data_IF_446191077529
#
_entry.id   IF_446191077529
#
_cell.length_a   1.000
_cell.length_b   1.000
_cell.length_c   1.000
_cell.angle_alpha   90.00
_cell.angle_beta   90.00
_cell.angle_gamma   90.00
#
_symmetry.space_group_name_H-M   'P 1'
#
loop_
_entity.id
_entity.type
_entity.pdbx_description
1 polymer ?
#
# COMPACT_ATOMS: atom_id res chain seq x y z
N UNK A 1 5.84 33.77 2.05
CA UNK A 1 4.43 33.02 1.69
C UNK A 1 4.04 32.72 2.79
N UNK A 2 2.81 32.65 3.20
CA UNK A 2 1.79 32.25 4.12
C UNK A 2 1.67 30.57 4.54
N UNK A 3 2.36 30.08 6.13
CA UNK A 3 2.41 28.57 6.07
C UNK A 3 0.51 27.82 5.75
N UNK A 4 -0.12 28.93 6.08
CA UNK A 4 -1.79 28.04 5.41
C UNK A 4 -1.64 27.58 4.71
N UNK A 5 -1.43 27.84 3.37
CA UNK A 5 -1.33 27.87 1.99
C UNK A 5 -0.50 26.59 1.41
N UNK A 6 0.41 26.06 2.23
CA UNK A 6 0.92 25.12 2.19
C UNK A 6 0.20 23.83 2.40
N UNK A 7 -0.51 23.78 3.77
CA UNK A 7 -0.89 22.82 4.31
C UNK A 7 -2.56 22.69 3.28
N UNK A 8 -2.82 23.94 2.90
CA UNK A 8 -4.36 23.62 1.84
C UNK A 8 -3.83 22.85 0.57
N UNK A 9 -2.51 23.14 0.25
CA UNK A 9 -1.60 22.43 -1.63
C UNK A 9 -1.82 20.99 -0.72
N UNK A 10 -0.93 20.86 0.45
CA UNK A 10 -1.23 19.12 0.23
C UNK A 10 -2.23 18.66 0.44
N UNK A 11 -3.35 18.82 1.07
CA UNK A 11 -4.61 18.34 1.35
C UNK A 11 -5.36 18.32 0.06
N UNK A 12 -4.87 19.31 -0.59
CA UNK A 12 -5.92 19.50 -1.94
C UNK A 12 -5.16 18.55 -3.18
N UNK A 13 -3.65 18.02 -2.96
CA UNK A 13 -2.88 17.19 -3.90
C UNK A 13 -3.27 15.80 -3.49
N UNK A 14 -3.16 15.53 -1.63
CA UNK A 14 -4.04 14.09 -1.13
C UNK A 14 -5.23 13.46 -2.00
N UNK A 15 -5.94 14.71 -2.20
CA UNK A 15 -7.65 14.69 -2.59
C UNK A 15 -8.08 14.56 -4.10
N UNK A 16 -6.75 15.01 -4.73
CA UNK A 16 -6.83 15.18 -6.13
C UNK A 16 -6.38 14.06 -6.75
N UNK A 17 -5.49 12.99 -6.64
CA UNK A 17 -5.29 11.66 -7.30
C UNK A 17 -6.31 11.03 -7.65
N UNK A 18 -7.17 11.21 -7.06
CA UNK A 18 -8.80 10.60 -7.46
C UNK A 18 -9.72 11.07 -8.39
N UNK A 19 -9.54 12.04 -8.73
CA UNK A 19 -10.30 12.78 -9.81
C UNK A 19 -9.57 12.87 -11.17
N UNK A 20 -8.19 13.02 -11.27
CA UNK A 20 -7.55 12.43 -12.65
C UNK A 20 -7.91 11.53 -13.71
N UNK A 21 -7.53 10.55 -12.85
CA UNK A 21 -8.26 8.86 -13.30
C UNK A 21 -9.54 8.85 -13.89
N UNK A 22 -10.29 9.62 -13.16
CA UNK A 22 -11.97 9.46 -13.74
C UNK A 22 -12.73 10.29 -14.88
N UNK A 23 -11.27 11.52 -15.01
CA UNK A 23 -12.02 12.28 -16.28
C UNK A 23 -10.89 11.57 -17.51
N UNK A 24 -9.75 10.90 -17.51
CA UNK A 24 -9.38 10.46 -18.71
C UNK A 24 -10.21 9.16 -19.09
N UNK A 25 -10.66 8.74 -18.45
CA UNK A 25 -11.82 7.60 -19.21
C UNK A 25 -13.27 7.57 -19.10
N UNK A 26 -13.70 9.38 -19.66
CA UNK A 26 -14.84 9.79 -19.89
C UNK A 26 -14.83 10.21 -21.36
N UNK A 27 -13.13 10.15 -21.98
CA UNK A 27 -12.95 11.14 -23.29
C UNK A 27 -12.95 9.90 -24.56
N UNK A 28 -13.14 8.55 -24.55
CA UNK A 28 -13.22 7.61 -25.08
C UNK A 28 -14.58 7.12 -25.35
N UNK A 29 -15.53 8.58 -25.93
CA UNK A 29 -16.92 7.82 -26.54
C UNK A 29 -17.01 8.16 -28.14
N UNK A 30 -16.99 6.68 -28.60
CA UNK A 30 -17.14 6.88 -30.46
C UNK A 30 -18.55 7.68 -30.07
N UNK A 31 -18.53 8.76 -31.66
CA UNK A 31 -19.78 9.21 -31.70
C UNK A 31 -20.22 8.84 -32.95
N UNK A 32 -21.70 8.86 -33.67
CA UNK A 32 -22.77 8.29 -34.31
C UNK A 32 -22.06 8.00 -35.30
N UNK A 33 -22.21 7.08 -36.46
CA UNK A 33 -22.05 6.75 -37.66
C UNK A 33 -22.96 7.47 -38.97
N UNK A 34 -22.47 8.83 -39.28
CA UNK A 34 -23.83 9.29 -40.18
C UNK A 34 -23.88 8.33 -41.96
N UNK A 35 -24.78 8.59 -42.35
CA UNK A 35 -25.37 6.92 -43.41
C UNK A 35 -25.18 7.77 -44.59
N UNK A 36 -24.37 6.77 -46.10
CA UNK A 36 -24.84 7.33 -47.16
C UNK A 36 -23.75 6.84 -48.09
N UNK A 37 -24.44 6.42 -49.22
CA UNK A 37 -23.60 6.48 -50.81
C UNK A 37 -22.95 4.75 -51.38
N UNK A 38 -23.58 4.29 -51.59
CA UNK A 38 -23.39 3.65 -52.93
C UNK A 38 -22.80 3.77 -54.10
N UNK A 39 -22.62 2.55 -54.62
CA UNK A 39 -22.73 1.89 -55.76
C UNK A 39 -21.58 1.76 -56.74
N UNK A 40 -20.91 0.78 -57.35
CA UNK A 40 -20.22 0.17 -58.57
C UNK A 40 -18.76 -0.60 -58.13
N UNK A 41 -18.49 -0.84 -59.39
CA UNK A 41 -19.07 -2.32 -59.73
C UNK A 41 -18.25 -3.59 -60.04
N UNK A 42 -18.03 -4.38 -60.32
CA UNK A 42 -17.57 -5.89 -60.25
C UNK A 42 -17.09 -5.97 -61.22
N UNK A 43 -15.85 -6.65 -61.19
CA UNK A 43 -14.84 -6.98 -62.81
C UNK A 43 -14.79 -8.66 -62.67
N UNK A 44 -14.61 -8.99 -63.50
CA UNK A 44 -14.59 -10.70 -63.57
C UNK A 44 -13.28 -11.46 -63.93
N UNK A 45 -12.27 -12.40 -63.25
CA UNK A 45 -11.52 -13.00 -63.78
C UNK A 45 -11.58 -14.53 -63.11
N UNK A 46 -11.05 -15.06 -64.59
CA UNK A 46 -11.12 -16.42 -64.97
C UNK A 46 -9.74 -17.16 -64.07
N UNK A 47 -10.20 -18.37 -63.43
CA UNK A 47 -8.94 -19.25 -63.10
C UNK A 47 -9.16 -20.31 -62.54
N UNK A 48 -10.13 -21.40 -63.20
CA UNK A 48 -10.64 -22.92 -62.25
C UNK A 48 -9.43 -23.34 -62.11
N UNK A 49 -9.74 -23.65 -60.55
CA UNK A 49 -9.40 -25.03 -60.30
C UNK A 49 -10.25 -26.10 -59.51
N UNK A 50 -10.56 -27.09 -59.84
CA UNK A 50 -11.88 -28.17 -59.57
C UNK A 50 -11.15 -28.31 -57.54
N UNK A 51 -11.67 -28.08 -56.77
CA UNK A 51 -11.41 -29.30 -55.61
C UNK A 51 -12.59 -29.83 -55.40
N UNK A 52 -12.12 -31.19 -55.07
CA UNK A 52 -13.49 -32.30 -55.24
C UNK A 52 -14.64 -31.56 -53.56
N UNK A 53 -15.26 -31.51 -53.46
CA UNK A 53 -16.64 -32.03 -52.76
C UNK A 53 -16.81 -33.24 -51.93
N UNK A 54 -15.96 -32.88 -50.87
CA UNK A 54 -16.70 -34.31 -49.79
C UNK A 54 -15.66 -34.43 -48.88
N UNK A 55 -15.71 -33.07 -48.08
CA UNK A 55 -15.63 -32.75 -46.75
C UNK A 55 -16.44 -32.10 -45.78
N UNK A 56 -17.68 -32.85 -44.87
CA UNK A 56 -18.91 -32.02 -44.30
C UNK A 56 -17.98 -31.20 -43.04
N UNK A 57 -18.50 -30.13 -42.76
CA UNK A 57 -17.73 -29.41 -41.88
C UNK A 57 -18.06 -29.38 -40.11
N UNK A 58 -16.80 -30.13 -39.94
CA UNK A 58 -16.52 -30.51 -38.47
C UNK A 58 -16.28 -29.35 -37.62
N UNK A 59 -17.03 -27.79 -38.37
CA UNK A 59 -16.53 -26.55 -37.81
C UNK A 59 -17.27 -26.27 -36.67
N UNK A 60 -18.44 -27.26 -36.38
CA UNK A 60 -19.33 -26.63 -34.74
C UNK A 60 -18.87 -27.64 -34.08
N UNK A 61 -18.10 -28.41 -33.72
CA UNK A 61 -18.09 -29.17 -32.41
C UNK A 61 -16.46 -28.70 -31.61
N UNK A 62 -15.53 -27.82 -33.37
CA UNK A 62 -14.54 -27.24 -32.45
C UNK A 62 -14.24 -26.08 -32.25
N UNK A 63 -15.38 -25.37 -32.29
CA UNK A 63 -15.73 -23.62 -31.61
C UNK A 63 -16.47 -23.68 -30.64
N UNK A 64 -17.50 -24.94 -30.36
CA UNK A 64 -18.15 -24.98 -28.92
C UNK A 64 -16.74 -25.70 -27.66
N UNK A 65 -15.77 -26.60 -28.28
CA UNK A 65 -14.52 -26.37 -27.74
C UNK A 65 -13.39 -25.46 -27.13
N UNK A 66 -13.42 -24.56 -28.24
CA UNK A 66 -12.32 -23.46 -28.06
C UNK A 66 -13.00 -22.65 -27.12
N UNK A 67 -14.83 -21.98 -27.32
CA UNK A 67 -15.02 -20.98 -26.30
C UNK A 67 -15.14 -21.47 -24.96
N UNK A 68 -14.98 -22.84 -24.39
CA UNK A 68 -15.10 -23.26 -23.19
C UNK A 68 -13.39 -23.40 -22.93
N UNK A 69 -12.73 -23.67 -23.66
CA UNK A 69 -11.61 -23.53 -23.16
C UNK A 69 -10.88 -22.31 -22.72
N UNK A 70 -11.06 -21.04 -23.65
CA UNK A 70 -11.21 -19.62 -23.45
C UNK A 70 -11.80 -19.57 -22.23
N UNK A 71 -12.80 -19.53 -21.58
CA UNK A 71 -13.85 -19.24 -20.83
C UNK A 71 -13.04 -20.18 -19.23
N UNK A 72 -12.22 -21.06 -19.61
CA UNK A 72 -11.53 -21.83 -18.45
C UNK A 72 -9.76 -21.01 -17.92
N UNK A 73 -9.52 -20.27 -19.22
CA UNK A 73 -8.58 -19.93 -19.37
C UNK A 73 -8.49 -18.27 -18.15
N UNK A 74 -10.07 -17.95 -17.90
CA UNK A 74 -9.93 -16.82 -17.15
C UNK A 74 -9.68 -16.77 -16.27
N UNK A 75 -9.32 -15.70 -15.62
CA UNK A 75 -9.23 -15.64 -14.35
C UNK A 75 -10.24 -14.74 -13.73
N UNK A 76 -11.06 -14.40 -14.17
CA UNK A 76 -12.66 -13.90 -13.83
C UNK A 76 -13.78 -15.12 -13.84
N UNK A 77 -13.83 -15.36 -12.16
CA UNK A 77 -15.27 -16.11 -11.91
C UNK A 77 -16.37 -16.09 -13.21
N UNK A 78 -16.72 -16.98 -13.94
CA UNK A 78 -17.68 -16.71 -14.86
C UNK A 78 -19.11 -17.93 -14.36
N UNK A 79 -20.03 -17.10 -13.60
CA UNK A 79 -21.31 -18.08 -13.57
C UNK A 79 -22.65 -17.78 -14.70
N UNK A 80 -23.41 -19.06 -15.09
CA UNK A 80 -24.65 -17.95 -15.73
C UNK A 80 -25.79 -18.93 -15.31
N UNK A 81 -26.60 -18.68 -14.65
CA UNK A 81 -27.77 -19.01 -14.00
C UNK A 81 -28.62 -18.87 -14.78
N UNK A 82 -29.55 -19.87 -14.72
CA UNK A 82 -31.02 -20.44 -15.41
C UNK A 82 -31.83 -19.92 -15.24
N UNK A 83 -33.17 -19.87 -15.31
CA UNK A 83 -34.50 -19.37 -14.77
C UNK A 83 -34.67 -19.78 -13.10
N UNK A 84 -34.48 -21.00 -12.89
CA UNK A 84 -34.68 -21.71 -11.63
C UNK A 84 -33.29 -21.09 -10.40
N UNK A 85 -32.28 -20.87 -10.99
CA UNK A 85 -31.08 -20.18 -10.84
C UNK A 85 -30.24 -20.94 -10.76
N UNK A 86 -30.46 -22.43 -11.32
CA UNK A 86 -29.35 -23.17 -11.24
C UNK A 86 -28.07 -23.06 -12.19
N UNK A 87 -27.17 -23.75 -11.92
CA UNK A 87 -25.77 -23.09 -12.40
C UNK A 87 -25.29 -23.65 -13.84
N UNK A 88 -26.21 -23.13 -15.05
CA UNK A 88 -26.04 -23.72 -16.06
C UNK A 88 -24.39 -23.69 -16.80
N UNK A 89 -23.89 -22.94 -16.24
CA UNK A 89 -22.19 -22.66 -16.75
C UNK A 89 -21.08 -21.94 -15.63
N UNK A 90 -20.70 -22.68 -15.54
CA UNK A 90 -19.21 -22.29 -14.10
C UNK A 90 -17.69 -22.60 -14.77
N UNK A 91 -17.09 -21.71 -14.75
CA UNK A 91 -15.18 -21.81 -15.13
C UNK A 91 -14.82 -22.05 -13.74
N UNK A 92 -13.86 -22.34 -13.69
CA UNK A 92 -12.80 -23.22 -12.70
C UNK A 92 -12.27 -21.98 -11.62
N UNK A 93 -12.35 -20.72 -12.26
CA UNK A 93 -12.22 -19.24 -11.33
C UNK A 93 -13.24 -19.13 -10.49
N UNK A 94 -14.51 -19.09 -11.04
CA UNK A 94 -15.68 -18.69 -10.01
C UNK A 94 -15.75 -19.92 -9.12
N UNK A 95 -15.67 -21.16 -9.44
CA UNK A 95 -15.13 -22.20 -8.45
C UNK A 95 -14.19 -22.07 -7.22
N UNK A 96 -12.99 -21.71 -7.26
CA UNK A 96 -12.07 -21.22 -6.33
C UNK A 96 -12.52 -20.26 -5.59
N UNK A 97 -12.87 -19.20 -6.41
CA UNK A 97 -13.62 -18.26 -5.26
C UNK A 97 -14.82 -18.40 -4.74
N UNK A 98 -15.11 -19.25 -4.59
CA UNK A 98 -16.39 -20.04 -3.47
C UNK A 98 -17.78 -19.59 -3.58
N UNK A 99 -18.11 -19.33 -5.46
CA UNK A 99 -18.88 -18.80 -5.76
C UNK A 99 -20.08 -19.68 -5.99
N UNK A 100 -19.67 -20.88 -5.87
CA UNK A 100 -20.62 -22.02 -5.53
C UNK A 100 -20.37 -22.78 -4.39
N UNK A 101 -22.13 -23.61 -3.82
CA UNK A 101 -21.93 -24.32 -2.83
C UNK A 101 -22.32 -25.85 -2.95
N UNK A 102 -22.13 -26.47 -2.30
CA UNK A 102 -22.80 -28.22 -2.01
C UNK A 102 -24.38 -27.82 -2.09
N UNK A 103 -24.87 -28.34 -3.42
CA UNK A 103 -26.10 -28.81 -3.48
C UNK A 103 -27.09 -29.39 -2.34
N UNK A 104 -28.32 -29.10 -2.13
CA UNK A 104 -29.27 -30.09 -1.53
C UNK A 104 -29.35 -31.64 -1.65
N UNK A 105 -28.77 -32.31 -3.32
CA UNK A 105 -28.74 -33.61 -3.32
C UNK A 105 -26.94 -33.99 -3.91
N UNK A 106 -26.36 -35.06 -3.00
CA UNK A 106 -25.40 -35.28 -3.79
C UNK A 106 -24.52 -35.04 -5.27
N UNK A 107 -23.64 -34.34 -5.19
CA UNK A 107 -23.17 -33.99 -6.58
C UNK A 107 -23.20 -32.71 -7.09
N UNK A 108 -24.59 -32.31 -6.80
CA UNK A 108 -25.26 -31.12 -7.29
C UNK A 108 -24.55 -29.78 -6.85
N UNK A 109 -24.31 -28.60 -7.66
CA UNK A 109 -24.04 -27.23 -6.99
C UNK A 109 -25.20 -26.02 -6.78
N UNK A 110 -25.24 -25.34 -6.31
CA UNK A 110 -25.67 -24.63 -6.04
C UNK A 110 -25.15 -23.19 -6.16
N UNK A 111 -25.55 -22.36 -6.95
CA UNK A 111 -24.98 -20.75 -6.46
C UNK A 111 -25.16 -20.50 -5.38
N UNK A 112 -23.96 -19.04 -5.05
CA UNK A 112 -24.42 -18.40 -3.60
C UNK A 112 -25.19 -17.77 -3.46
N UNK A 113 -26.03 -17.59 -2.67
CA UNK A 113 -27.47 -16.79 -2.31
C UNK A 113 -27.36 -15.44 -2.98
N UNK A 114 -26.26 -14.59 -2.93
CA UNK A 114 -26.27 -13.58 -3.69
C UNK A 114 -26.01 -13.29 -5.13
N UNK A 115 -25.47 -14.42 -5.40
CA UNK A 115 -25.73 -14.16 -7.05
C UNK A 115 -27.06 -14.59 -7.36
N UNK A 116 -28.00 -15.61 -7.22
CA UNK A 116 -29.53 -15.63 -7.26
C UNK A 116 -30.13 -14.73 -6.84
N UNK A 117 -29.30 -13.54 -5.49
CA UNK A 117 -30.56 -12.28 -5.88
C UNK A 117 -29.94 -11.31 -6.80
N UNK A 118 -28.80 -11.10 -7.16
CA UNK A 118 -28.38 -10.30 -8.41
C UNK A 118 -28.70 -10.51 -9.57
N UNK A 119 -29.20 -12.14 -9.82
CA UNK A 119 -29.84 -12.62 -10.95
C UNK A 119 -31.46 -12.55 -11.09
N UNK A 120 -32.25 -12.46 -9.91
CA UNK A 120 -33.34 -12.47 -9.75
C UNK A 120 -33.58 -10.68 -9.82
N UNK A 121 -32.55 -9.42 -9.28
CA UNK A 121 -32.84 -8.26 -10.14
C UNK A 121 -32.82 -7.94 -11.45
N UNK A 122 -31.95 -8.64 -11.63
CA UNK A 122 -32.12 -8.28 -13.47
C UNK A 122 -32.49 -8.85 -14.20
N UNK A 123 -33.10 -10.41 -13.65
CA UNK A 123 -34.54 -10.49 -14.34
C UNK A 123 -35.54 -9.80 -14.58
N UNK A 124 -35.82 -9.34 -13.36
CA UNK A 124 -37.09 -8.14 -13.15
C UNK A 124 -36.61 -6.91 -13.64
N UNK A 125 -35.65 -6.69 -13.96
CA UNK A 125 -35.39 -4.95 -14.58
C UNK A 125 -34.81 -4.89 -15.41
N UNK A 126 -34.42 -6.21 -16.05
CA UNK A 126 -33.32 -5.90 -17.37
C UNK A 126 -32.18 -5.05 -17.27
N UNK A 127 -32.12 -4.71 -16.65
CA UNK A 127 -30.62 -3.81 -16.33
C UNK A 127 -29.47 -4.16 -15.26
N UNK A 128 -28.02 -4.45 -16.00
CA UNK A 128 -26.91 -5.12 -15.84
C UNK A 128 -27.12 -4.14 -13.93
N UNK A 129 -26.58 -5.12 -12.98
CA UNK A 129 -26.04 -4.65 -11.76
C UNK A 129 -24.69 -5.07 -11.60
N UNK A 130 -24.29 -3.98 -10.52
CA UNK A 130 -22.48 -4.78 -10.35
C UNK A 130 -22.97 -4.11 -8.63
N UNK A 131 -21.98 -5.23 -7.85
CA UNK A 131 -21.95 -5.13 -6.58
C UNK A 131 -20.52 -5.40 -6.00
N UNK A 132 -20.20 -4.61 -4.95
CA UNK A 132 -18.85 -5.20 -4.80
C UNK A 132 -18.94 -5.28 -3.05
N UNK A 133 -18.50 -6.54 -2.67
CA UNK A 133 -18.64 -7.49 -1.26
C UNK A 133 -17.85 -8.19 -0.85
N UNK A 134 -17.46 -8.32 0.19
CA UNK A 134 -16.43 -9.50 0.78
C UNK A 134 -16.87 -10.62 1.05
N UNK A 135 -16.63 -11.91 0.50
CA UNK A 135 -16.68 -12.98 0.89
C UNK A 135 -15.69 -13.57 2.02
N UNK A 136 -16.44 -14.25 3.44
CA UNK A 136 -15.35 -14.80 4.15
C UNK A 136 -15.20 -15.88 3.61
N UNK A 137 -13.70 -15.83 3.45
CA UNK A 137 -12.75 -17.70 3.30
C UNK A 137 -12.94 -18.44 4.58
N UNK A 138 -13.30 -19.75 4.07
CA UNK A 138 -13.65 -20.91 4.94
C UNK A 138 -14.27 -21.02 5.65
N UNK A 139 -14.33 -22.33 5.46
CA UNK A 139 -14.94 -23.42 7.09
C UNK A 139 -13.70 -23.63 7.55
N UNK A 140 -13.61 -23.69 9.19
CA UNK A 140 -12.68 -23.63 9.96
C UNK A 140 -11.43 -23.30 10.26
N UNK A 141 -11.55 -22.13 11.45
CA UNK A 141 -10.81 -21.93 12.10
C UNK A 141 -9.47 -21.27 11.91
N UNK A 142 -8.95 -20.91 10.84
CA UNK A 142 -7.71 -19.95 10.05
C UNK A 142 -8.57 -18.59 9.63
N UNK A 143 -8.22 -17.54 10.44
CA UNK A 143 -8.16 -16.12 10.08
C UNK A 143 -7.74 -15.79 8.98
N UNK A 144 -8.13 -16.96 7.46
CA UNK A 144 -7.96 -15.90 6.57
C UNK A 144 -8.50 -14.68 5.81
N UNK A 145 -7.93 -13.53 5.47
CA UNK A 145 -8.60 -12.37 5.21
C UNK A 145 -9.55 -12.61 3.78
N UNK A 146 -11.12 -11.99 4.22
CA UNK A 146 -12.54 -12.03 3.31
C UNK A 146 -11.60 -11.91 2.07
N UNK A 147 -12.52 -11.97 1.04
CA UNK A 147 -12.10 -11.91 -0.71
C UNK A 147 -12.82 -11.10 -0.63
N UNK A 148 -12.48 -10.00 -1.44
CA UNK A 148 -12.99 -8.96 -2.22
C UNK A 148 -13.12 -9.12 -3.24
N UNK A 149 -14.69 -9.29 -3.60
CA UNK A 149 -15.19 -9.66 -4.98
C UNK A 149 -15.93 -8.05 -5.70
N UNK A 150 -15.69 -8.01 -6.80
CA UNK A 150 -16.85 -7.23 -7.85
C UNK A 150 -17.41 -8.20 -8.80
N UNK A 151 -18.82 -8.49 -8.32
CA UNK A 151 -19.55 -8.90 -8.95
C UNK A 151 -20.27 -7.86 -10.31
N UNK A 152 -20.28 -8.95 -11.30
CA UNK A 152 -20.99 -7.89 -12.60
C UNK A 152 -22.62 -8.59 -12.74
N UNK A 153 -23.48 -8.49 -12.93
CA UNK A 153 -24.60 -9.26 -13.41
C UNK A 153 -25.43 -8.65 -14.91
N UNK A 154 -25.69 -9.75 -15.73
CA UNK A 154 -26.39 -9.31 -16.99
C UNK A 154 -26.86 -10.36 -17.63
N UNK A 155 -28.50 -9.58 -18.01
CA UNK A 155 -29.36 -11.25 -18.83
C UNK A 155 -28.65 -11.33 -20.09
N UNK A 156 -28.56 -12.71 -20.38
CA UNK A 156 -28.25 -12.54 -21.80
C UNK A 156 -28.95 -13.34 -22.79
N UNK A 157 -29.98 -13.45 -21.74
CA UNK A 157 -31.83 -13.30 -22.98
C UNK A 157 -32.75 -13.62 -21.60
N UNK A 158 -34.29 -14.23 -22.02
CA UNK A 158 -34.98 -13.60 -20.94
C UNK A 158 -35.03 -15.07 -19.73
N UNK A 159 -34.26 -16.13 -19.87
CA UNK A 159 -34.09 -16.93 -19.14
C UNK A 159 -32.59 -16.85 -18.09
N UNK A 160 -31.57 -16.49 -18.63
CA UNK A 160 -29.94 -16.64 -18.40
C UNK A 160 -29.65 -15.57 -17.76
N UNK A 161 -28.86 -15.26 -16.96
CA UNK A 161 -28.13 -14.51 -16.35
C UNK A 161 -26.61 -14.84 -15.86
N UNK A 162 -26.04 -13.88 -16.66
CA UNK A 162 -24.44 -14.39 -16.83
C UNK A 162 -23.95 -12.97 -15.29
N UNK A 163 -23.28 -14.13 -14.60
CA UNK A 163 -22.38 -13.24 -13.62
C UNK A 163 -20.92 -13.27 -13.93
N UNK A 164 -20.11 -12.19 -13.66
CA UNK A 164 -18.62 -12.19 -13.79
C UNK A 164 -18.33 -11.68 -12.41
N UNK A 165 -17.29 -12.13 -11.90
CA UNK A 165 -16.79 -12.02 -10.64
C UNK A 165 -15.11 -11.78 -10.72
N UNK A 166 -14.86 -10.54 -10.75
CA UNK A 166 -13.38 -10.19 -10.38
C UNK A 166 -12.86 -10.19 -8.56
N UNK A 167 -11.62 -11.20 -8.64
CA UNK A 167 -11.30 -10.48 -7.39
C UNK A 167 -10.09 -9.10 -7.20
N UNK A 168 -11.10 -8.36 -6.44
CA UNK A 168 -10.70 -7.17 -6.11
C UNK A 168 -10.05 -6.90 -4.51
N UNK A 169 -9.64 -8.18 -4.00
CA UNK A 169 -8.99 -8.34 -2.59
C UNK A 169 -7.51 -7.22 -2.30
N UNK A 170 -6.80 -7.34 -3.39
CA UNK A 170 -6.04 -6.37 -3.07
C UNK A 170 -6.00 -4.76 -3.48
N UNK A 171 -6.66 -4.39 -4.17
CA UNK A 171 -7.70 -3.49 -4.50
C UNK A 171 -8.01 -2.32 -3.71
N UNK A 172 -9.01 -3.64 -2.68
CA UNK A 172 -10.04 -3.16 -1.86
C UNK A 172 -9.12 -2.97 -0.52
N UNK A 173 -7.84 -3.86 -0.18
CA UNK A 173 -7.02 -3.52 0.95
C UNK A 173 -6.02 -2.55 0.28
N UNK A 174 -5.77 -2.14 -0.46
CA UNK A 174 -4.76 -0.81 -1.15
C UNK A 174 -6.28 0.63 -0.43
N UNK A 175 -7.07 0.21 -1.20
CA UNK A 175 -8.27 0.99 -0.95
C UNK A 175 -8.16 1.62 0.40
N UNK A 176 -8.78 0.53 1.75
CA UNK A 176 -8.61 0.53 3.14
C UNK A 176 -7.65 1.09 3.76
N UNK A 177 -6.05 0.79 3.32
CA UNK A 177 -4.88 1.16 4.07
C UNK A 177 -5.03 3.01 3.39
N UNK A 178 -5.08 2.95 1.82
CA UNK A 178 -4.89 4.12 2.12
C UNK A 178 -6.10 5.30 2.77
N UNK A 179 -7.76 5.02 3.00
CA UNK A 179 -8.49 5.51 4.10
C UNK A 179 -8.13 5.60 5.22
N UNK A 180 -7.39 4.37 5.85
CA UNK A 180 -7.18 4.44 6.94
C UNK A 180 -6.16 5.23 7.16
N UNK A 181 -4.93 5.53 6.88
CA UNK A 181 -4.25 6.58 6.90
C UNK A 181 -4.38 7.61 6.65
N UNK A 182 -5.11 8.41 5.60
CA UNK A 182 -6.06 9.76 6.24
C UNK A 182 -6.54 10.37 6.88
N UNK A 183 -7.52 9.01 7.13
CA UNK A 183 -8.31 9.02 8.72
C UNK A 183 -7.17 9.55 10.12
N UNK A 184 -6.25 8.86 9.96
CA UNK A 184 -5.18 8.72 10.93
C UNK A 184 -4.24 9.56 11.04
N UNK A 185 -4.06 10.35 10.11
CA UNK A 185 -3.22 11.66 9.47
C UNK A 185 -4.05 12.84 10.07
N UNK A 186 -5.23 13.09 9.74
CA UNK A 186 -6.29 13.65 9.99
C UNK A 186 -6.53 13.39 11.56
N UNK A 187 -6.23 12.56 12.48
CA UNK A 187 -6.74 12.61 13.82
C UNK A 187 -5.62 12.89 14.40
N UNK A 188 -4.64 12.62 13.99
CA UNK A 188 -2.71 13.10 14.60
C UNK A 188 -2.79 14.14 14.45
N UNK A 189 -3.24 15.17 13.51
CA UNK A 189 -2.65 16.65 13.45
C UNK A 189 -3.86 17.37 13.91
N UNK A 190 -5.00 16.66 14.28
CA UNK A 190 -6.06 17.71 14.52
C UNK A 190 -6.08 17.36 16.40
N UNK A 191 -5.36 17.06 16.93
CA UNK A 191 -5.10 17.07 18.14
C UNK A 191 -4.21 17.83 19.13
N UNK A 192 -2.77 18.10 17.83
CA UNK A 192 -1.56 18.98 18.27
C UNK A 192 -2.18 20.75 18.18
N UNK A 193 -2.94 20.73 17.06
CA UNK A 193 -3.58 21.77 16.65
C UNK A 193 -4.20 22.44 17.86
N UNK A 194 -5.28 21.22 17.90
CA UNK A 194 -6.59 21.61 19.28
C UNK A 194 -5.51 22.60 20.60
N UNK A 195 -4.10 21.51 20.90
CA UNK A 195 -3.41 21.91 22.00
C UNK A 195 -2.77 23.17 21.74
N UNK A 196 -2.46 23.64 20.48
CA UNK A 196 -1.58 24.88 20.11
C UNK A 196 -2.66 25.53 20.74
N UNK A 197 -3.92 25.99 20.21
CA UNK A 197 -5.25 26.85 20.02
C UNK A 197 -4.98 27.16 21.15
N UNK A 198 -5.70 26.20 22.29
CA UNK A 198 -5.85 26.55 23.49
C UNK A 198 -4.68 26.98 24.47
N UNK A 199 -3.32 26.59 24.35
CA UNK A 199 -2.12 27.17 24.71
C UNK A 199 -2.16 28.44 24.50
N UNK A 200 -2.12 28.64 23.33
CA UNK A 200 -1.52 30.14 22.77
C UNK A 200 -2.78 30.98 23.45
N UNK A 201 -4.35 30.78 23.33
CA UNK A 201 -5.38 31.41 24.11
C UNK A 201 -4.85 32.05 25.42
N UNK A 202 -4.86 30.66 26.38
CA UNK A 202 -4.24 30.80 27.72
C UNK A 202 -2.75 32.08 27.61
N UNK A 203 -1.93 31.70 26.84
CA UNK A 203 -0.75 32.80 26.59
C UNK A 203 -1.23 34.23 26.72
N UNK A 204 -1.73 34.45 26.07
CA UNK A 204 -2.74 35.18 25.19
C UNK A 204 -3.46 36.49 26.89
N UNK A 205 -4.02 35.17 27.72
CA UNK A 205 -4.65 35.61 29.00
C UNK A 205 -4.22 36.14 30.01
N UNK A 206 -3.14 34.91 29.87
CA UNK A 206 -1.61 35.54 30.79
C UNK A 206 -1.06 36.59 30.52
N UNK A 207 -1.07 36.75 29.39
CA UNK A 207 -0.69 38.45 29.09
C UNK A 207 -1.18 39.59 29.01
N UNK A 208 -2.34 39.58 28.88
CA UNK A 208 -3.41 40.52 28.61
C UNK A 208 -3.55 41.84 29.85
N UNK A 209 -3.29 41.07 30.97
CA UNK A 209 -3.82 41.48 32.52
C UNK A 209 -2.80 43.24 32.72
N UNK A 210 -3.12 44.45 32.73
CA UNK A 210 -2.38 45.21 32.91
C UNK A 210 -2.04 45.70 34.47
N UNK A 211 -3.05 45.37 35.19
CA UNK A 211 -3.16 46.04 36.67
C UNK A 211 -3.07 44.82 37.92
N UNK A 212 -2.28 44.19 37.91
CA UNK A 212 -2.09 43.47 38.66
C UNK A 212 -0.67 43.68 39.22
N UNK A 213 -1.02 43.48 40.87
CA UNK A 213 0.29 43.64 41.74
C UNK A 213 1.96 43.18 40.96
N UNK A 214 2.72 43.67 41.67
CA UNK A 214 4.29 42.83 41.01
C UNK A 214 4.32 41.47 41.28
N UNK A 215 3.87 41.30 42.46
CA UNK A 215 3.33 39.37 42.78
C UNK A 215 2.91 38.59 41.91
N UNK A 216 1.58 39.36 41.63
CA UNK A 216 0.93 38.55 40.30
C UNK A 216 1.66 38.49 38.72
N UNK A 217 1.98 39.68 38.62
CA UNK A 217 2.86 40.14 37.15
C UNK A 217 3.92 38.72 37.26
N UNK A 218 4.44 38.69 38.31
CA UNK A 218 5.71 37.78 38.22
C UNK A 218 5.15 35.72 38.34
N UNK A 219 3.72 35.52 38.55
CA UNK A 219 3.40 34.40 38.45
C UNK A 219 2.80 34.25 37.07
N UNK A 220 2.02 35.22 36.49
CA UNK A 220 1.43 35.13 35.03
C UNK A 220 2.81 35.76 34.27
N UNK A 221 4.20 35.93 34.51
CA UNK A 221 5.19 35.67 33.76
C UNK A 221 5.42 34.08 33.81
N UNK A 222 5.75 33.82 34.67
CA UNK A 222 5.85 32.35 35.05
C UNK A 222 4.63 31.54 34.26
N UNK A 223 3.63 31.32 34.37
CA UNK A 223 2.74 31.13 33.59
C UNK A 223 2.98 30.82 31.97
N UNK A 224 3.37 32.18 31.24
CA UNK A 224 3.31 32.55 30.07
C UNK A 224 4.40 32.08 29.51
N UNK A 225 5.42 31.51 30.31
CA UNK A 225 6.74 30.79 29.97
C UNK A 225 6.12 29.62 29.98
N UNK A 226 6.00 28.86 30.83
CA UNK A 226 5.37 27.56 30.57
C UNK A 226 4.35 27.25 29.56
N UNK A 227 3.15 27.92 29.35
CA UNK A 227 2.88 28.12 27.74
C UNK A 227 3.50 28.46 26.76
N UNK A 228 4.31 29.29 26.46
CA UNK A 228 5.29 29.50 25.38
C UNK A 228 6.52 28.07 25.40
N UNK A 229 6.95 27.32 26.21
CA UNK A 229 7.52 26.12 26.20
C UNK A 229 6.72 24.88 25.72
N UNK A 230 5.52 24.83 25.82
CA UNK A 230 4.82 23.88 25.78
C UNK A 230 4.43 23.96 24.43
N UNK A 231 4.20 25.14 24.00
CA UNK A 231 3.72 25.82 22.21
C UNK A 231 5.04 25.19 21.81
N UNK A 232 6.11 25.60 22.44
CA UNK A 232 7.35 24.97 21.42
C UNK A 232 7.56 23.59 21.00
N UNK A 233 7.30 23.19 22.16
CA UNK A 233 7.28 21.29 22.08
C UNK A 233 6.04 20.67 21.33
N UNK A 234 5.06 21.14 21.33
CA UNK A 234 4.19 20.80 20.62
C UNK A 234 4.13 21.07 18.82
N UNK A 235 4.75 22.32 18.50
CA UNK A 235 5.05 22.75 17.22
C UNK A 235 6.03 21.93 16.66
N UNK A 236 7.16 21.71 17.25
CA UNK A 236 8.38 20.38 17.39
C UNK A 236 7.86 19.08 17.02
N UNK A 237 7.05 18.84 17.89
CA UNK A 237 6.24 17.21 17.19
C UNK A 237 5.66 17.15 16.19
N UNK A 238 4.71 18.18 15.78
CA UNK A 238 4.02 18.61 14.37
C UNK A 238 4.73 18.79 13.55
N UNK A 239 6.23 19.09 13.66
CA UNK A 239 7.19 19.25 12.22
C UNK A 239 7.94 17.84 12.47
N UNK A 240 7.83 16.98 12.95
CA UNK A 240 8.20 15.47 13.18
C UNK A 240 7.48 14.93 12.31
N UNK A 241 6.41 14.85 12.75
CA UNK A 241 5.00 14.62 12.26
C UNK A 241 4.67 14.18 10.77
N UNK A 242 4.76 15.34 10.16
CA UNK A 242 4.49 16.32 8.86
C UNK A 242 5.87 15.72 8.55
N UNK A 243 7.20 15.81 8.62
CA UNK A 243 8.35 15.30 8.17
C UNK A 243 8.45 13.73 8.01
N UNK A 244 8.09 12.72 8.94
CA UNK A 244 8.29 11.56 8.76
C UNK A 244 6.79 11.12 7.86
N UNK A 245 5.56 12.08 7.67
CA UNK A 245 4.72 12.00 6.62
C UNK A 245 5.26 12.43 5.19
N UNK A 246 5.83 13.17 4.86
CA UNK A 246 6.49 13.29 3.92
C UNK A 246 7.44 12.24 3.30
N UNK A 247 8.36 12.07 4.68
CA UNK A 247 9.05 10.59 3.91
C UNK A 247 8.47 9.42 3.23
N UNK A 248 7.48 8.68 4.12
CA UNK A 248 6.78 8.13 3.96
C UNK A 248 6.04 8.15 2.48
N UNK A 249 5.93 9.38 2.34
CA UNK A 249 4.59 9.46 1.19
C UNK A 249 6.14 9.24 -0.16
N UNK A 250 6.80 9.66 0.08
CA UNK A 250 8.11 9.77 -0.86
C UNK A 250 8.20 8.41 -0.82
N UNK A 251 8.64 7.68 -0.31
CA UNK A 251 9.03 6.18 0.03
C UNK A 251 7.49 5.14 -0.61
N UNK A 252 7.12 5.34 -0.81
CA UNK A 252 5.19 4.82 -1.63
C UNK A 252 5.19 5.27 -3.16
N UNK A 253 5.54 6.38 -3.29
CA UNK A 253 5.79 7.28 -4.64
C UNK A 253 6.73 6.71 -5.60
N UNK A 254 7.44 6.26 -4.78
CA UNK A 254 9.11 5.94 -5.77
C UNK A 254 8.64 4.83 -6.57
N UNK A 255 9.71 5.48 -7.97
CA UNK A 255 10.07 4.18 -8.78
C UNK A 255 11.05 3.43 -8.15
N UNK A 256 10.90 2.36 -8.33
CA UNK A 256 11.83 1.57 -7.57
C UNK A 256 13.52 2.40 -8.01
N UNK A 257 14.46 2.09 -6.94
CA UNK A 257 15.71 3.09 -6.25
C UNK A 257 16.07 2.76 -7.48
N UNK A 258 16.71 4.42 -8.02
CA UNK A 258 17.51 4.45 -8.96
C UNK A 258 18.66 3.69 -8.50
N UNK A 259 19.69 2.64 -9.81
CA UNK A 259 20.72 2.06 -9.64
C UNK A 259 21.62 1.93 -8.11
N UNK A 260 20.95 1.03 -7.06
CA UNK A 260 21.62 1.03 -6.12
C UNK A 260 23.39 1.41 -6.03
N UNK A 261 23.50 2.01 -5.58
CA UNK A 261 24.72 2.67 -4.99
C UNK A 261 25.57 2.13 -4.11
N UNK A 262 26.95 1.93 -3.98
CA UNK A 262 27.60 1.07 -2.63
C UNK A 262 27.54 1.96 -1.21
N UNK A 263 26.99 1.90 -0.31
CA UNK A 263 27.04 2.38 1.28
C UNK A 263 27.71 1.99 2.25
N UNK A 264 28.96 2.59 2.83
CA UNK A 264 29.36 2.35 3.59
C UNK A 264 28.86 2.11 4.90
N UNK A 265 28.63 1.08 5.32
CA UNK A 265 27.83 1.26 6.77
C UNK A 265 28.04 1.42 8.34
N UNK A 266 29.89 1.53 8.02
CA UNK A 266 30.56 2.21 8.97
C UNK A 266 30.22 3.70 8.87
N UNK A 267 29.95 5.00 8.16
CA UNK A 267 29.71 5.98 7.76
C UNK A 267 27.96 5.98 8.15
N UNK A 268 27.30 5.26 8.11
CA UNK A 268 25.91 5.46 8.38
C UNK A 268 25.78 5.51 10.13
N UNK A 269 26.29 4.47 10.39
CA UNK A 269 26.55 4.37 11.79
C UNK A 269 27.49 5.06 12.54
N UNK A 270 27.89 5.75 12.27
CA UNK A 270 28.65 7.07 12.49
C UNK A 270 27.91 8.69 13.09
N UNK A 271 27.20 8.51 11.51
CA UNK A 271 26.65 9.66 11.52
C UNK A 271 25.00 9.57 12.58
N UNK A 272 24.46 8.31 12.48
CA UNK A 272 23.55 8.01 13.53
C UNK A 272 23.88 7.84 14.83
N UNK A 273 24.65 7.97 15.28
CA UNK A 273 25.21 7.93 16.50
C UNK A 273 25.66 9.45 16.94
N UNK A 274 26.19 10.47 15.85
CA UNK A 274 26.24 11.67 16.41
C UNK A 274 25.14 12.33 16.68
N UNK A 275 24.25 12.15 15.18
CA UNK A 275 22.74 12.70 15.12
C UNK A 275 21.74 12.41 16.51
N UNK A 276 22.24 11.43 17.02
CA UNK A 276 21.27 11.01 18.04
C UNK A 276 22.10 11.16 19.87
N UNK A 277 23.35 11.31 19.76
CA UNK A 277 24.13 12.06 20.89
C UNK A 277 23.27 13.10 21.63
N UNK A 278 22.90 13.60 21.66
CA UNK A 278 22.37 14.55 22.10
C UNK A 278 21.01 14.12 22.91
N UNK A 279 20.19 13.40 22.45
CA UNK A 279 19.19 12.67 22.78
C UNK A 279 19.32 11.74 23.57
N UNK A 280 20.49 10.61 23.44
CA UNK A 280 20.98 10.13 24.51
C UNK A 280 21.44 10.41 25.60
N UNK A 281 22.29 11.29 25.70
CA UNK A 281 22.98 12.16 26.51
C UNK A 281 21.90 12.85 27.58
N UNK A 282 21.01 13.27 27.14
CA UNK A 282 19.94 13.76 28.01
C UNK A 282 19.13 12.77 29.25
N UNK A 283 19.17 11.45 28.43
CA UNK A 283 18.49 10.56 29.36
C UNK A 283 19.84 9.84 30.09
N UNK A 284 21.41 10.17 30.24
CA UNK A 284 22.37 9.61 30.31
C UNK A 284 22.55 7.72 29.79
N UNK A 285 22.03 7.64 28.56
CA UNK A 285 22.16 6.32 27.57
C UNK A 285 23.36 6.08 26.81
N UNK A 286 24.09 5.23 26.93
CA UNK A 286 25.43 5.22 26.22
C UNK A 286 25.07 4.30 25.16
N UNK A 287 25.50 4.69 24.03
CA UNK A 287 25.14 4.64 22.51
C UNK A 287 26.46 3.34 22.34
N UNK A 288 26.83 2.11 21.89
CA UNK A 288 28.12 1.90 21.82
C UNK A 288 27.30 0.96 20.11
N UNK A 289 28.84 0.81 19.08
CA UNK A 289 28.75 0.29 18.18
C UNK A 289 29.72 -1.13 18.55
N UNK A 290 29.43 -2.02 18.11
CA UNK A 290 30.40 -3.43 17.64
C UNK A 290 30.19 -3.81 16.20
N UNK A 291 31.41 -3.69 15.55
CA UNK A 291 31.05 -4.86 14.53
C UNK A 291 32.11 -4.92 13.67
N UNK A 292 32.02 -5.32 12.96
CA UNK A 292 33.56 -5.80 11.56
C UNK A 292 33.45 -4.43 10.87
N UNK A 293 34.80 -3.72 10.67
CA UNK A 293 34.71 -2.53 9.56
C UNK A 293 34.83 -2.94 7.95
N UNK A 294 34.19 -2.14 7.11
CA UNK A 294 34.46 -2.08 6.12
C UNK A 294 33.17 -2.42 5.22
N UNK A 295 32.14 -2.42 5.76
CA UNK A 295 30.86 -3.36 5.73
C UNK A 295 30.26 -2.79 4.43
N UNK A 296 29.36 -2.77 3.40
CA UNK A 296 28.59 -2.38 2.38
C UNK A 296 27.52 -2.84 1.97
N UNK A 297 26.52 -2.12 2.06
CA UNK A 297 25.48 -2.15 1.22
C UNK A 297 24.73 -1.77 0.09
N UNK A 298 23.86 -1.97 -0.50
CA UNK A 298 23.69 -1.47 -2.16
C UNK A 298 21.83 -0.86 -1.94
N UNK A 299 22.34 0.30 -2.12
CA UNK A 299 20.75 1.27 -2.25
C UNK A 299 21.12 3.17 -1.52
N UNK A 300 20.03 3.36 -1.60
CA UNK A 300 20.26 4.77 -0.83
C UNK A 300 20.79 5.02 0.84
N UNK A 301 22.53 6.19 1.15
CA UNK A 301 22.38 6.43 1.85
C UNK A 301 21.74 6.99 3.10
N UNK A 302 20.95 8.13 2.29
CA UNK A 302 19.91 8.75 3.38
C UNK A 302 19.22 8.01 4.29
N UNK A 303 18.09 7.05 3.18
CA UNK A 303 17.52 6.38 3.62
C UNK A 303 17.88 5.05 4.46
N UNK A 304 18.84 4.74 4.82
CA UNK A 304 19.39 3.24 5.45
C UNK A 304 19.88 4.43 6.80
N UNK A 305 20.52 5.55 6.44
CA UNK A 305 20.35 5.84 7.76
C UNK A 305 19.28 6.48 8.22
N UNK A 306 18.08 6.85 7.60
CA UNK A 306 17.07 7.20 8.14
C UNK A 306 16.12 6.19 8.82
N UNK A 307 16.40 5.22 8.07
CA UNK A 307 16.09 3.31 9.01
C UNK A 307 16.71 3.20 10.08
N UNK A 308 18.00 3.07 10.30
CA UNK A 308 18.80 3.23 11.15
C UNK A 308 18.83 4.21 12.97
N UNK A 309 18.61 5.45 12.14
CA UNK A 309 18.08 6.60 13.30
C UNK A 309 16.93 6.09 13.84
N UNK A 310 16.00 5.53 12.95
CA UNK A 310 14.22 5.58 13.59
C UNK A 310 14.42 4.47 14.58
N UNK A 311 15.41 3.19 14.28
CA UNK A 311 15.24 2.30 15.55
C UNK A 311 16.47 2.37 16.68
N UNK A 312 17.27 3.50 16.69
CA UNK A 312 18.39 4.34 17.84
C UNK A 312 17.34 4.73 18.53
N UNK A 313 16.75 5.95 17.99
CA UNK A 313 15.89 6.73 18.48
C UNK A 313 14.58 6.19 19.02
N UNK A 314 13.90 5.03 18.62
CA UNK A 314 12.99 4.40 19.47
C UNK A 314 13.87 3.08 20.86
N UNK A 315 14.73 3.08 20.61
CA UNK A 315 15.87 2.19 21.74
C UNK A 315 15.98 3.19 22.83
N UNK A 316 16.71 4.57 22.53
CA UNK A 316 16.62 5.37 23.22
C UNK A 316 15.34 5.86 23.94
N UNK A 317 14.12 6.10 23.04
CA UNK A 317 12.76 6.36 23.82
C UNK A 317 12.40 5.51 24.78
N UNK A 318 12.27 4.33 24.56
CA UNK A 318 11.48 3.25 25.30
C UNK A 318 12.65 2.92 26.58
N UNK A 319 13.34 3.33 26.70
CA UNK A 319 14.59 2.77 27.57
C UNK A 319 14.48 3.49 28.55
N UNK A 320 14.84 2.95 30.04
CA UNK A 320 15.35 3.84 30.82
C UNK A 320 16.63 4.56 30.91
N UNK A 321 16.82 5.66 32.02
CA UNK A 321 17.76 6.38 32.41
C UNK A 321 18.97 5.60 33.00
N UNK A 322 20.44 5.88 32.51
CA UNK A 322 21.79 5.25 32.68
C UNK A 322 21.88 3.64 32.04
N UNK A 323 21.15 3.28 30.76
CA UNK A 323 20.87 2.07 30.22
C UNK A 323 21.90 2.47 29.22
N UNK A 324 21.64 1.20 28.40
CA UNK A 324 22.64 0.89 27.37
C UNK A 324 21.90 0.47 26.07
N UNK A 325 22.24 1.26 24.93
CA UNK A 325 21.37 1.15 23.40
C UNK A 325 22.81 0.35 22.70
N UNK A 326 22.70 -0.76 22.26
CA UNK A 326 24.00 -1.27 21.73
C UNK A 326 23.56 -1.58 20.31
N UNK A 327 24.16 -1.40 19.31
CA UNK A 327 24.17 -1.26 17.61
C UNK A 327 25.54 -2.51 17.64
N UNK A 328 24.96 -3.79 16.87
CA UNK A 328 26.33 -4.63 16.36
C UNK A 328 25.46 -4.90 14.98
N UNK A 329 27.02 -5.23 14.31
CA UNK A 329 26.89 -5.37 12.88
C UNK A 329 27.37 -7.00 12.72
N UNK A 330 26.50 -7.80 11.84
CA UNK A 330 26.91 -8.71 11.40
C UNK A 330 26.67 -9.13 9.75
N UNK A 331 27.86 -9.96 9.07
CA UNK A 331 27.56 -9.88 7.82
C UNK A 331 28.01 -11.58 7.56
N UNK A 332 27.24 -11.93 6.82
CA UNK A 332 27.35 -13.20 5.72
C UNK A 332 27.77 -12.67 4.45
N UNK A 333 27.34 -13.70 3.91
CA UNK A 333 27.78 -13.62 1.94
C UNK A 333 26.51 -13.22 1.00
N UNK A 334 25.44 -12.95 1.92
CA UNK A 334 24.26 -12.93 1.65
C UNK A 334 23.58 -11.34 2.04
N UNK A 335 23.82 -11.20 3.47
CA UNK A 335 23.38 -10.28 4.26
C UNK A 335 24.00 -9.68 5.00
N UNK A 336 23.62 -8.10 5.50
CA UNK A 336 24.48 -7.57 6.21
C UNK A 336 23.59 -7.19 7.36
N UNK A 337 23.57 -7.80 8.34
CA UNK A 337 22.76 -7.37 9.98
C UNK A 337 22.97 -6.70 10.55
N UNK A 338 21.90 -5.47 10.95
CA UNK A 338 22.60 -4.31 11.82
C UNK A 338 21.28 -4.31 12.79
N UNK A 339 21.78 -4.69 13.86
CA UNK A 339 21.01 -4.99 14.98
C UNK A 339 20.97 -4.15 15.98
N UNK A 340 19.90 -3.04 16.62
CA UNK A 340 20.00 -2.44 17.72
C UNK A 340 18.90 -2.76 18.74
N UNK A 341 19.64 -2.92 19.98
CA UNK A 341 19.02 -3.76 21.37
C UNK A 341 19.36 -2.59 22.12
N UNK A 342 18.30 -2.55 22.83
CA UNK A 342 17.77 -1.75 23.83
C UNK A 342 17.38 -2.21 25.12
N UNK A 343 17.76 -1.99 26.85
CA UNK A 343 16.97 -2.30 27.65
C UNK A 343 15.85 -1.50 28.25
N UNK A 344 14.99 -1.41 27.37
CA UNK A 344 13.44 -1.24 27.75
C UNK A 344 12.62 -1.91 27.96
N UNK A 345 11.37 -1.04 27.85
CA UNK A 345 10.13 -2.21 28.75
C UNK A 345 9.92 -2.95 27.97
N UNK A 346 10.67 -3.64 26.66
CA UNK A 346 10.11 -4.35 25.92
C UNK A 346 8.65 -4.57 25.75
N UNK A 347 8.57 -5.57 24.29
CA UNK A 347 7.09 -5.62 23.42
C UNK A 347 6.14 -6.76 23.67
N UNK A 348 4.95 -6.44 24.28
CA UNK A 348 4.24 -7.65 24.50
C UNK A 348 3.93 -8.41 23.29
N UNK A 349 3.93 -10.02 23.42
CA UNK A 349 3.95 -10.83 22.24
C UNK A 349 2.33 -10.74 20.94
N UNK A 350 1.38 -10.37 21.49
CA UNK A 350 0.60 -9.92 20.67
C UNK A 350 0.94 -8.27 20.10
N UNK A 351 1.40 -7.37 19.84
CA UNK A 351 1.61 -6.62 19.58
C UNK A 351 3.10 -6.33 18.40
N UNK A 352 4.28 -7.41 18.80
CA UNK A 352 5.20 -7.72 17.69
C UNK A 352 4.80 -7.76 16.41
N UNK A 353 3.65 -8.30 15.76
CA UNK A 353 3.44 -8.31 14.20
C UNK A 353 2.78 -6.64 14.00
N UNK A 354 2.20 -6.05 14.73
CA UNK A 354 1.67 -4.89 14.97
C UNK A 354 2.68 -3.28 14.90
N UNK A 355 3.51 -3.38 15.58
CA UNK A 355 4.26 -2.14 15.57
C UNK A 355 5.00 -1.53 14.48
N UNK A 356 5.14 -2.72 13.31
CA UNK A 356 5.37 -1.99 11.95
C UNK A 356 4.09 -1.45 11.18
N UNK A 357 3.03 -1.77 12.03
CA UNK A 357 1.35 -0.99 11.26
C UNK A 357 1.64 0.61 11.34
N UNK A 358 1.07 1.17 10.81
CA UNK A 358 1.33 2.68 10.76
C UNK A 358 0.50 3.73 11.82
N UNK A 359 1.19 4.39 12.39
CA UNK A 359 0.59 5.36 13.60
C UNK A 359 -0.16 3.94 14.52
N UNK A 360 0.60 2.67 14.64
CA UNK A 360 0.33 2.02 15.72
C UNK A 360 1.24 1.79 17.05
N UNK A 361 0.65 2.23 17.92
CA UNK A 361 1.01 2.17 19.54
C UNK A 361 0.56 0.94 20.34
N UNK A 362 1.47 0.63 21.15
CA UNK A 362 1.32 -0.65 21.65
C UNK A 362 0.25 -0.39 23.60
N UNK A 363 1.10 1.54 23.56
CA UNK A 363 0.80 2.06 24.45
C UNK A 363 0.34 3.66 24.56
N UNK A 364 -0.80 3.95 24.23
CA UNK A 364 -1.07 5.66 23.58
C UNK A 364 -0.87 7.00 24.71
N UNK A 365 -0.92 6.03 26.18
CA UNK A 365 -0.94 6.44 27.25
C UNK A 365 0.80 6.85 27.47
N UNK A 366 1.53 6.58 27.27
CA UNK A 366 3.34 6.48 27.38
C UNK A 366 3.85 7.10 26.55
N UNK A 367 3.48 6.93 25.01
CA UNK A 367 3.68 7.26 23.99
C UNK A 367 2.82 8.86 23.95
N UNK A 368 2.61 9.57 24.25
CA UNK A 368 2.48 11.30 24.04
C UNK A 368 3.22 11.15 25.19
N UNK A 369 3.77 10.87 26.28
CA UNK A 369 5.38 11.77 26.75
C UNK A 369 6.37 11.75 26.30
N UNK A 370 6.30 10.16 25.50
CA UNK A 370 7.91 9.96 24.57
C UNK A 370 7.79 10.89 23.18
N UNK A 371 6.75 11.46 22.79
CA UNK A 371 6.43 12.19 21.53
C UNK A 371 6.36 11.25 20.29
N UNK A 372 6.26 9.87 20.33
CA UNK A 372 6.32 9.25 19.07
C UNK A 372 5.26 9.69 18.23
N UNK A 373 5.27 9.46 16.94
CA UNK A 373 4.08 9.74 15.91
C UNK A 373 3.63 8.12 15.56
N UNK A 374 4.51 6.91 15.62
CA UNK A 374 4.02 5.56 15.10
C UNK A 374 3.91 5.63 13.80
N UNK A 375 5.16 6.12 12.94
CA UNK A 375 5.18 6.13 11.98
C UNK A 375 6.88 5.59 11.66
N UNK A 376 7.49 5.73 12.59
CA UNK A 376 8.76 5.37 12.18
C UNK A 376 9.22 3.93 11.99
N UNK A 377 8.28 3.07 13.13
CA UNK A 377 9.12 1.69 12.45
C UNK A 377 8.22 0.47 11.36
N UNK A 378 7.18 1.73 10.88
CA UNK A 378 6.53 1.38 9.31
C UNK A 378 7.58 2.76 8.02
N UNK A 379 8.30 3.19 8.54
CA UNK A 379 9.14 4.28 7.59
C UNK A 379 10.43 3.11 7.81
N UNK A 380 11.08 2.00 8.67
CA UNK A 380 11.93 1.08 8.88
C UNK A 380 11.77 0.37 7.79
N UNK A 381 10.36 -0.69 7.64
CA UNK A 381 9.96 -1.39 7.01
C UNK A 381 9.62 -1.17 6.28
N UNK A 382 9.62 -0.17 5.58
CA UNK A 382 9.32 0.05 4.02
C UNK A 382 10.63 0.40 3.46
N UNK A 383 11.77 1.18 3.74
CA UNK A 383 12.50 1.35 3.29
C UNK A 383 13.57 -0.62 3.02
N UNK A 384 14.10 -1.00 4.38
CA UNK A 384 13.96 -2.42 4.07
C UNK A 384 13.53 -3.18 2.92
N UNK A 385 12.52 -2.90 2.80
CA UNK A 385 11.75 -3.69 1.63
C UNK A 385 11.96 -3.14 0.56
N UNK A 386 11.78 -1.61 -0.04
CA UNK A 386 12.62 -0.88 -0.86
C UNK A 386 14.09 -1.58 -1.63
N UNK A 387 14.96 -2.00 -0.28
CA UNK A 387 16.45 -2.62 -0.47
C UNK A 387 16.25 -3.75 -0.52
N UNK A 388 15.28 -4.85 -0.83
CA UNK A 388 14.86 -6.08 -0.70
C UNK A 388 15.30 -6.66 0.36
N UNK A 389 15.42 -5.65 1.13
CA UNK A 389 15.52 -6.32 2.54
C UNK A 389 14.29 -6.76 3.56
N UNK A 390 14.81 -6.89 4.81
CA UNK A 390 13.43 -6.84 5.81
C UNK A 390 14.22 -6.49 7.50
N UNK A 391 13.29 -5.85 8.38
CA UNK A 391 13.56 -5.51 9.41
C UNK A 391 12.88 -6.85 10.55
N UNK A 392 13.53 -7.69 11.41
CA UNK A 392 12.98 -8.47 12.33
C UNK A 392 12.98 -7.87 13.74
N UNK A 393 12.27 -8.36 14.53
CA UNK A 393 12.36 -7.95 16.27
C UNK A 393 12.23 -9.42 16.93
N UNK A 394 12.93 -9.33 18.29
CA UNK A 394 13.34 -9.91 19.05
C UNK A 394 13.00 -9.38 20.92
N UNK A 395 11.75 -10.05 21.49
CA UNK A 395 11.73 -8.88 22.44
C UNK A 395 10.86 -9.78 23.54
N UNK A 396 11.21 -9.57 24.58
CA UNK A 396 11.03 -9.75 25.97
C UNK A 396 10.29 -8.77 26.89
N UNK A 397 9.06 -8.64 27.32
CA UNK A 397 8.60 -7.61 28.34
C UNK A 397 9.05 -7.65 29.53
N UNK A 398 9.53 -6.53 30.00
CA UNK A 398 10.32 -5.99 30.64
C UNK A 398 11.80 -6.67 31.03
N UNK A 399 12.30 -6.85 29.40
CA UNK A 399 13.82 -7.47 29.33
C UNK A 399 13.91 -6.66 28.23
N UNK A 400 13.43 -5.37 27.63
CA UNK A 400 14.19 -4.54 26.24
C UNK A 400 14.02 -5.37 24.79
N UNK A 401 14.17 -4.78 23.95
CA UNK A 401 13.74 -5.42 22.57
C UNK A 401 15.35 -5.14 21.60
N UNK A 402 15.19 -6.24 20.60
CA UNK A 402 16.49 -6.00 19.54
C UNK A 402 15.47 -6.57 18.24
N UNK A 403 16.19 -4.92 17.37
CA UNK A 403 15.20 -4.78 16.32
C UNK A 403 16.89 -5.47 15.34
N UNK A 404 16.80 -5.87 14.08
CA UNK A 404 17.39 -6.65 13.36
C UNK A 404 16.66 -5.85 12.05
N UNK A 405 17.80 -5.21 11.16
CA UNK A 405 17.50 -4.37 9.58
C UNK A 405 18.23 -5.47 9.36
N UNK A 406 17.75 -6.32 8.19
CA UNK A 406 18.47 -6.91 7.47
C UNK A 406 18.47 -6.26 5.75
N UNK A 407 19.75 -6.09 5.39
CA UNK A 407 19.99 -5.42 3.83
C UNK A 407 21.27 -6.67 2.88
N UNK A 408 20.73 -6.72 1.92
CA UNK A 408 21.51 -7.32 0.74
C UNK A 408 22.89 -6.88 0.97
N UNK A 409 24.50 -8.09 0.75
CA UNK A 409 25.27 -7.58 1.10
C UNK A 409 25.81 -7.96 -0.45
N UNK A 410 24.91 -7.73 -1.48
CA UNK A 410 25.54 -7.88 -2.93
C UNK A 410 24.82 -6.95 -3.71
N UNK A 411 24.96 -6.28 -4.95
CA UNK A 411 24.02 -5.55 -5.53
C UNK A 411 22.72 -6.42 -6.02
N UNK A 412 21.33 -6.09 -6.68
CA UNK A 412 20.38 -6.69 -6.92
C UNK A 412 21.03 -7.18 -8.19
N UNK A 413 20.67 -8.67 -8.51
CA UNK A 413 20.70 -8.47 -10.15
C UNK A 413 20.23 -7.72 -11.21
N UNK A 414 21.06 -7.45 -12.09
CA UNK A 414 20.22 -6.12 -12.97
C UNK A 414 19.04 -7.13 -13.74
N UNK A 415 17.70 -6.73 -13.62
CA UNK A 415 17.10 -7.36 -14.50
C UNK A 415 17.32 -8.04 -15.70
N UNK A 416 17.76 -8.95 -16.20
CA UNK A 416 18.47 -9.32 -17.70
C UNK A 416 17.41 -8.57 -18.82
N UNK A 417 18.70 -8.37 -19.62
CA UNK A 417 18.22 -7.26 -20.64
C UNK A 417 16.92 -7.61 -21.31
N UNK A 418 15.61 -6.73 -21.49
CA UNK A 418 14.55 -7.54 -22.06
C UNK A 418 15.32 -8.43 -23.46
N UNK A 419 15.05 -9.16 -24.21
CA UNK A 419 15.49 -10.18 -25.26
C UNK A 419 15.33 -8.22 -25.88
N UNK A 420 16.33 -8.01 -27.03
CA UNK A 420 16.19 -6.80 -27.92
C UNK A 420 14.80 -7.01 -28.78
N UNK A 421 14.02 -6.31 -29.31
CA UNK A 421 13.26 -5.61 -30.04
C UNK A 421 13.86 -6.43 -31.22
N UNK A 422 12.80 -7.33 -31.79
CA UNK A 422 13.18 -8.02 -33.25
C UNK A 422 12.93 -6.98 -33.93
N UNK A 423 13.75 -6.15 -34.92
CA UNK A 423 13.85 -5.06 -35.69
C UNK A 423 13.26 -5.44 -36.65
N UNK A 424 12.43 -5.19 -37.12
CA UNK A 424 11.40 -6.14 -38.36
C UNK A 424 11.89 -5.37 -39.62
N UNK A 425 13.03 -5.58 -40.11
CA UNK A 425 13.39 -5.17 -41.28
C UNK A 425 12.51 -4.35 -42.13
N UNK A 426 11.85 -4.12 -42.40
CA UNK A 426 11.02 -3.09 -43.39
C UNK A 426 12.04 -3.53 -44.36
N UNK A 427 11.86 -4.22 -45.59
CA UNK A 427 12.23 -4.55 -46.66
C UNK A 427 11.16 -3.61 -47.63
N UNK A 428 11.99 -2.45 -47.79
CA UNK A 428 11.49 -1.30 -48.76
C UNK A 428 12.34 -2.34 -50.37
N UNK A 429 10.83 -2.95 -50.45
CA UNK A 429 10.90 -3.55 -52.47
C UNK A 429 11.33 -2.20 -53.35
N UNK A 430 12.88 -2.05 -54.22
CA UNK A 430 12.66 -0.60 -54.93
C UNK A 430 11.92 -1.05 -55.96
N UNK A 431 11.10 -0.36 -56.48
CA UNK A 431 10.42 -0.24 -57.98
C UNK A 431 11.69 0.13 -59.03
N UNK A 432 11.91 -0.54 -60.25
CA UNK A 432 12.73 -0.48 -61.36
C UNK A 432 11.84 0.38 -61.92
N UNK A 433 12.78 1.69 -62.26
CA UNK A 433 12.90 2.90 -63.33
C UNK A 433 12.62 2.39 -64.75
N UNK A 434 11.67 2.53 -65.77
CA UNK A 434 11.51 2.50 -66.78
C UNK A 434 10.78 3.34 -67.33
#
# INVERSE_FOLDING_TARGET
MDPVNGIALLLAALAGGGAAGWLLSRAHRPGPAAPGAADRPAVPTKGGRKIDTDEEPSGKHGLKGLGRKSLDSLRVGVVVLDAEDHPALVNPAARAMGLLRSGGAPGTLAAHPILRTLAGQVRRTGVRREVELDLPRGRAGGAQAPLGLHLRAVALNSTHVAIEAADVTESHRLARVRRDFVANVSHELKTPIGALQLLAEALLDATAMPEASPEAQSEDLIAARRFAERIHHESARMGRLVNELLELTRLQGAEPLPTPQPVAVDWVIAEVVDRTRTTAAAKHIEVVYTGPKGATVYGSDSQIATAVTNLVENAIAYSGENTRVALSLRQDDEWIEIDVADQGIGIAPHDVDRIFERFYRADQARSRSTGGTGLGLAIVKHIATNHGGRVDVSSTLGGGSTFTLRLPARPPESPLPLPAAIEIESGAAGLPSA
#
